data_IF_171318508558
#
_entry.id   IF_171318508558
#
_cell.length_a   1.000
_cell.length_b   1.000
_cell.length_c   1.000
_cell.angle_alpha   90.00
_cell.angle_beta   90.00
_cell.angle_gamma   90.00
#
_symmetry.space_group_name_H-M   'P 1'
#
loop_
_entity.id
_entity.type
_entity.pdbx_description
1 polymer ?
#
# COMPACT_ATOMS: atom_id res chain seq x y z
N UNK A 1 20.91 3.35 2.43
CA UNK A 1 20.35 4.03 3.04
C UNK A 1 18.50 3.93 3.09
N UNK A 2 18.25 3.63 1.83
CA UNK A 2 16.92 3.95 1.36
C UNK A 2 15.70 2.56 2.46
N UNK A 3 16.63 1.43 2.94
CA UNK A 3 15.72 0.93 3.88
C UNK A 3 15.29 0.74 5.00
N UNK A 4 15.35 1.77 5.99
CA UNK A 4 15.21 2.00 7.06
C UNK A 4 14.41 2.86 7.46
N UNK A 5 13.51 3.99 6.29
CA UNK A 5 12.78 4.46 6.10
C UNK A 5 11.51 3.87 5.38
N UNK A 6 11.60 2.84 4.56
CA UNK A 6 10.67 1.87 4.24
C UNK A 6 10.10 1.28 5.17
N UNK A 7 10.79 0.80 6.12
CA UNK A 7 9.99 -0.41 7.19
C UNK A 7 9.32 0.79 8.47
N UNK A 8 9.86 1.75 8.34
CA UNK A 8 9.01 3.16 9.43
C UNK A 8 7.74 3.42 8.78
N UNK A 9 7.88 3.87 7.39
CA UNK A 9 6.39 3.67 6.28
C UNK A 9 5.47 2.90 6.57
N UNK A 10 6.16 1.23 6.55
CA UNK A 10 5.64 0.55 6.59
C UNK A 10 4.57 -0.13 7.78
N UNK A 11 5.21 0.15 9.00
CA UNK A 11 4.95 0.81 10.31
C UNK A 11 3.58 1.25 10.72
N UNK A 12 3.94 2.45 9.71
CA UNK A 12 2.72 3.72 9.88
C UNK A 12 1.72 2.93 9.03
N UNK A 13 1.73 2.47 7.76
CA UNK A 13 1.05 1.99 7.12
C UNK A 13 -0.06 1.00 7.76
N UNK A 14 0.75 0.09 8.71
CA UNK A 14 -0.28 -0.69 9.18
C UNK A 14 -0.71 -0.36 10.24
N UNK A 15 -0.49 0.44 11.30
CA UNK A 15 -1.26 1.51 11.81
C UNK A 15 -2.33 1.93 11.73
N UNK A 16 -1.85 3.18 10.31
CA UNK A 16 -3.36 3.28 9.61
C UNK A 16 -4.33 2.39 9.36
N UNK A 17 -4.08 1.22 8.63
CA UNK A 17 -5.14 0.26 8.07
C UNK A 17 -5.47 -0.33 9.45
N UNK A 18 -5.30 -0.43 10.62
CA UNK A 18 -5.57 -0.77 11.71
C UNK A 18 -6.54 -0.12 12.14
N UNK A 19 -6.47 1.53 12.32
CA UNK A 19 -7.34 2.20 13.11
C UNK A 19 -8.43 2.39 11.78
N UNK A 20 -8.55 2.71 10.57
CA UNK A 20 -9.22 2.99 9.73
C UNK A 20 -10.21 1.52 9.79
N UNK A 21 -9.65 0.17 9.47
CA UNK A 21 -10.70 -1.22 10.53
C UNK A 21 -11.16 -0.84 10.95
N UNK A 22 -10.52 -0.26 12.42
CA UNK A 22 -11.91 -0.16 14.06
C UNK A 22 -12.94 1.05 13.37
N UNK A 23 -12.21 2.05 12.55
CA UNK A 23 -13.24 2.94 12.05
C UNK A 23 -14.45 2.40 11.42
N UNK A 24 -14.20 1.39 10.20
CA UNK A 24 -15.05 0.92 9.98
C UNK A 24 -16.24 -0.22 10.48
N UNK A 25 -15.98 -0.77 11.66
CA UNK A 25 -16.37 -1.37 12.61
C UNK A 25 -17.41 -1.09 13.31
N UNK A 26 -16.74 0.68 13.54
CA UNK A 26 -17.98 1.64 14.49
C UNK A 26 -18.88 1.74 13.92
N UNK A 27 -18.54 2.18 12.23
CA UNK A 27 -19.67 2.86 11.47
C UNK A 27 -20.68 2.23 11.26
N UNK A 28 -20.61 0.53 11.29
CA UNK A 28 -21.17 -0.40 10.41
C UNK A 28 -21.89 -1.26 11.53
N UNK A 29 -21.69 -1.04 13.11
CA UNK A 29 -22.22 -1.50 14.27
C UNK A 29 -23.99 -1.85 14.06
N UNK A 30 -24.37 -1.02 13.28
CA UNK A 30 -25.78 -0.78 13.08
C UNK A 30 -26.39 -1.77 11.97
N UNK A 31 -25.47 -2.48 11.09
CA UNK A 31 -26.34 -3.49 10.46
C UNK A 31 -25.89 -4.96 10.64
N UNK A 32 -26.33 -5.78 10.67
CA UNK A 32 -26.73 -6.99 11.40
C UNK A 32 -25.97 -8.07 10.35
N UNK A 33 -25.34 -8.15 9.63
CA UNK A 33 -25.11 -8.64 8.30
C UNK A 33 -23.28 -8.65 7.99
N UNK A 34 -22.33 -8.99 8.99
CA UNK A 34 -20.92 -9.17 8.70
C UNK A 34 -21.30 -10.76 7.60
N UNK A 35 -21.16 -10.43 6.78
CA UNK A 35 -21.26 -11.50 5.55
C UNK A 35 -19.77 -12.22 5.46
N UNK A 36 -19.60 -12.62 6.14
CA UNK A 36 -17.64 -12.75 6.48
C UNK A 36 -16.59 -12.21 5.70
N UNK A 37 -16.68 -10.98 5.27
CA UNK A 37 -15.84 -9.94 4.84
C UNK A 37 -15.13 -9.63 5.85
N UNK A 38 -13.83 -9.59 6.04
CA UNK A 38 -13.02 -8.89 7.32
C UNK A 38 -13.34 -7.20 7.09
N UNK A 39 -13.54 -6.11 7.90
CA UNK A 39 -13.61 -5.18 8.16
C UNK A 39 -12.78 -4.12 7.80
N UNK A 40 -12.04 -4.33 6.58
CA UNK A 40 -10.95 -3.91 6.04
C UNK A 40 -11.28 -2.93 4.94
N UNK A 41 -11.22 -1.47 4.72
CA UNK A 41 -12.04 -0.78 3.35
C UNK A 41 -11.59 -1.00 2.39
N UNK A 42 -12.19 -1.28 1.68
CA UNK A 42 -11.88 -1.69 -0.09
C UNK A 42 -11.50 0.13 -0.43
N UNK A 43 -9.76 -0.58 -0.92
CA UNK A 43 -9.37 0.66 -1.31
C UNK A 43 -9.45 1.50 -1.87
N UNK A 44 -10.01 1.00 -3.23
CA UNK A 44 -10.45 1.68 -4.58
C UNK A 44 -12.21 0.91 -4.62
N UNK A 45 -13.16 1.89 -4.70
CA UNK A 45 -14.60 1.86 -5.47
C UNK A 45 -14.45 2.13 -7.14
N UNK A 46 -14.19 0.99 -8.02
CA UNK A 46 -14.04 1.13 -9.63
C UNK A 46 -15.80 1.70 -9.76
N UNK A 47 -16.87 1.22 -9.16
CA UNK A 47 -17.99 1.79 -9.72
C UNK A 47 -18.40 3.06 -9.47
N UNK A 48 -18.24 3.75 -8.58
CA UNK A 48 -17.84 5.23 -8.19
C UNK A 48 -17.04 5.72 -7.67
N UNK A 49 -16.16 6.27 -8.72
CA UNK A 49 -14.92 6.83 -8.38
C UNK A 49 -15.36 8.73 -7.93
N UNK A 50 -14.98 8.68 -6.49
CA UNK A 50 -15.23 9.48 -5.95
C UNK A 50 -14.21 11.10 -6.06
N UNK A 51 -12.61 10.42 -6.32
CA UNK A 51 -11.68 11.20 -6.11
C UNK A 51 -10.65 10.32 -7.39
N UNK A 52 -11.10 10.26 -9.05
CA UNK A 52 -10.58 10.21 -9.89
C UNK A 52 -8.91 9.93 -9.48
N UNK A 53 -8.50 11.42 -9.44
CA UNK A 53 -6.97 12.24 -9.73
C UNK A 53 -5.92 11.72 -8.68
N UNK A 54 -6.49 11.11 -7.14
CA UNK A 54 -6.03 10.07 -6.30
C UNK A 54 -5.86 8.65 -6.69
N UNK A 55 -6.81 7.84 -7.60
CA UNK A 55 -5.99 6.34 -7.92
C UNK A 55 -5.29 6.99 -9.62
N UNK A 56 -4.81 7.85 -9.88
CA UNK A 56 -4.38 7.71 -11.19
C UNK A 56 -2.51 7.92 -10.61
N UNK A 57 -2.28 8.96 -9.50
CA UNK A 57 -1.68 9.47 -8.78
C UNK A 57 -0.71 8.15 -8.61
N UNK A 58 -1.57 7.02 -7.31
CA UNK A 58 -0.96 5.93 -6.90
C UNK A 58 -0.60 5.27 -7.65
N UNK A 59 -1.34 5.12 -8.65
CA UNK A 59 -1.10 3.80 -9.58
C UNK A 59 -0.10 4.49 -10.43
N UNK A 60 0.48 5.83 -10.83
CA UNK A 60 1.92 6.53 -11.00
C UNK A 60 2.81 6.30 -10.40
N UNK A 61 2.45 6.19 -9.17
CA UNK A 61 3.56 6.19 -7.78
C UNK A 61 4.24 4.69 -7.66
N UNK A 62 2.91 3.18 -7.90
CA UNK A 62 3.26 2.13 -7.82
C UNK A 62 4.23 1.55 -9.39
N UNK A 63 3.96 2.61 -10.15
CA UNK A 63 4.55 2.25 -11.67
C UNK A 63 5.70 2.58 -11.93
N UNK A 64 5.97 3.86 -11.32
CA UNK A 64 6.92 4.70 -11.30
C UNK A 64 8.54 3.60 -10.44
N UNK A 65 7.73 3.26 -8.98
CA UNK A 65 8.40 2.40 -8.08
C UNK A 65 8.91 0.69 -9.03
N UNK A 66 7.73 0.13 -9.47
CA UNK A 66 7.95 -0.98 -10.58
C UNK A 66 9.13 -1.24 -11.28
N UNK A 67 9.23 0.40 -11.80
CA UNK A 67 10.17 0.73 -12.95
C UNK A 67 11.60 0.83 -12.56
N UNK A 68 11.73 1.37 -11.19
CA UNK A 68 12.62 1.72 -10.61
C UNK A 68 13.84 0.17 -10.38
N UNK A 69 12.55 -0.67 -9.89
CA UNK A 69 13.44 -1.72 -9.28
C UNK A 69 13.52 -2.73 -10.66
N UNK A 70 12.83 -2.63 -11.56
CA UNK A 70 13.41 -3.54 -13.07
C UNK A 70 14.60 -2.83 -13.16
N UNK A 71 15.22 -1.63 -13.75
CA UNK A 71 16.39 -1.04 -14.20
C UNK A 71 17.52 -1.02 -12.94
N UNK A 72 16.99 -1.09 -11.62
CA UNK A 72 18.15 -1.87 -10.51
C UNK A 72 18.58 -3.32 -10.92
N UNK A 73 17.56 -4.11 -10.99
CA UNK A 73 17.67 -5.38 -11.06
C UNK A 73 18.71 -5.92 -12.23
N UNK A 74 18.36 -5.32 -13.53
CA UNK A 74 19.15 -5.28 -14.77
C UNK A 74 20.79 -4.69 -14.88
N UNK A 75 20.89 -4.06 -13.39
CA UNK A 75 22.64 -3.44 -12.93
C UNK A 75 23.49 -4.28 -12.56
N UNK A 76 22.94 -5.42 -12.11
CA UNK A 76 23.80 -6.56 -11.23
C UNK A 76 24.62 -7.41 -11.62
N UNK A 77 25.99 -7.04 -11.79
CA UNK A 77 27.51 -7.69 -11.31
C UNK A 77 27.24 -9.05 -11.78
N UNK A 78 28.11 -9.31 -12.58
CA UNK A 78 29.04 -10.94 -13.22
C UNK A 78 29.06 -11.36 -11.99
N UNK A 79 28.61 -12.88 -11.68
CA UNK A 79 28.86 -13.87 -10.55
C UNK A 79 28.97 -15.39 -10.53
N UNK A 80 29.95 -15.52 -10.14
CA UNK A 80 30.42 -17.24 -10.45
C UNK A 80 29.07 -18.52 -10.29
N UNK A 81 27.96 -18.19 -9.46
CA UNK A 81 27.20 -18.57 -9.42
C UNK A 81 26.14 -18.17 -9.29
N UNK A 82 25.60 -18.47 -11.02
CA UNK A 82 23.88 -17.44 -11.66
C UNK A 82 22.84 -17.82 -10.96
N UNK A 83 22.52 -19.30 -10.87
CA UNK A 83 21.38 -20.17 -10.42
C UNK A 83 21.08 -19.49 -9.02
N UNK A 84 21.86 -19.03 -7.88
CA UNK A 84 21.60 -19.36 -6.60
C UNK A 84 21.20 -17.54 -6.39
N UNK A 85 21.97 -16.66 -7.13
CA UNK A 85 21.34 -14.83 -7.23
C UNK A 85 20.10 -14.97 -8.26
N UNK A 86 20.08 -16.16 -8.94
CA UNK A 86 18.92 -15.54 -10.01
C UNK A 86 17.56 -15.71 -8.73
N UNK A 87 17.54 -16.82 -8.14
CA UNK A 87 16.35 -17.12 -7.40
C UNK A 87 16.37 -16.14 -5.62
N UNK A 88 17.00 -15.49 -5.29
CA UNK A 88 17.68 -15.07 -3.80
C UNK A 88 17.33 -13.52 -4.74
N UNK A 89 17.60 -13.10 -5.99
CA UNK A 89 17.15 -11.90 -6.15
C UNK A 89 15.59 -11.97 -6.69
N UNK A 90 15.25 -13.21 -7.19
CA UNK A 90 13.42 -13.06 -7.58
C UNK A 90 12.64 -13.39 -6.41
N UNK A 91 12.99 -13.76 -5.15
CA UNK A 91 12.17 -13.24 -3.86
C UNK A 91 12.24 -12.09 -3.01
N UNK A 92 13.51 -11.43 -3.36
CA UNK A 92 13.51 -10.09 -2.64
C UNK A 92 13.01 -9.14 -3.93
N UNK A 93 13.00 -9.11 -4.72
CA UNK A 93 11.74 -8.63 -6.07
C UNK A 93 10.32 -8.44 -5.57
N UNK A 94 10.09 -9.59 -5.25
CA UNK A 94 8.45 -9.82 -5.13
C UNK A 94 8.09 -9.71 -3.72
N UNK A 95 9.08 -9.42 -2.78
CA UNK A 95 9.04 -9.73 -1.00
C UNK A 95 8.63 -7.75 -1.32
N UNK A 96 9.62 -7.15 -2.00
CA UNK A 96 9.27 -5.59 -2.34
C UNK A 96 7.95 -5.12 -2.82
N UNK A 97 7.78 -5.57 -3.82
CA UNK A 97 6.27 -5.80 -4.57
C UNK A 97 5.31 -5.66 -3.04
N UNK A 98 5.35 -6.45 -2.89
CA UNK A 98 4.59 -7.09 -1.18
C UNK A 98 4.30 -5.75 -0.59
N UNK A 99 5.50 -5.14 0.40
CA UNK A 99 6.12 -3.46 0.37
C UNK A 99 5.55 -2.87 0.48
N UNK A 100 5.68 -2.53 -1.45
CA UNK A 100 5.08 -1.60 -2.11
C UNK A 100 3.40 -1.18 -2.09
N UNK A 101 2.77 -2.80 -2.20
CA UNK A 101 1.57 -2.96 -2.30
C UNK A 101 0.86 -2.40 -0.64
N UNK A 102 1.73 -3.03 0.39
CA UNK A 102 0.51 -2.47 2.07
C UNK A 102 1.19 -1.13 1.70
N UNK A 103 2.14 -0.27 1.68
CA UNK A 103 2.09 0.84 1.73
C UNK A 103 1.62 1.97 0.94
N UNK A 104 1.30 1.60 -0.22
CA UNK A 104 0.25 2.42 -1.51
C UNK A 104 -1.36 2.21 -0.94
N UNK A 105 -1.85 1.00 -0.06
CA UNK A 105 -2.89 0.88 0.29
C UNK A 105 -3.54 1.44 1.30
N UNK A 106 -3.29 2.40 2.37
CA UNK A 106 -3.79 3.05 3.35
C UNK A 106 -4.35 4.27 2.32
N UNK A 107 -2.99 5.08 1.52
CA UNK A 107 -3.33 6.14 0.79
C UNK A 107 -4.77 5.91 0.09
N UNK A 108 -4.98 5.13 -0.48
CA UNK A 108 -6.17 4.68 -1.31
C UNK A 108 -7.53 4.29 -0.46
N UNK A 109 -7.11 3.90 0.58
CA UNK A 109 -8.26 3.63 1.83
C UNK A 109 -8.57 4.63 2.49
N UNK A 110 -7.62 5.71 2.87
CA UNK A 110 -8.09 6.71 3.98
C UNK A 110 -9.13 7.91 2.60
N UNK A 111 -9.10 7.68 1.30
CA UNK A 111 -9.86 8.55 1.01
C UNK A 111 -11.31 7.96 0.79
N UNK A 112 -11.19 6.21 0.21
CA UNK A 112 -12.90 5.92 0.54
C UNK A 112 -13.48 5.84 2.48
N UNK A 113 -12.77 6.60 3.06
CA UNK A 113 -12.85 5.84 4.30
C UNK A 113 -14.62 6.36 4.51
N UNK A 114 -15.31 5.95 5.58
CA UNK A 114 -16.46 6.22 5.48
C UNK A 114 -17.02 7.86 6.63
N UNK A 115 -15.61 8.19 7.04
CA UNK A 115 -15.08 9.35 7.59
C UNK A 115 -14.41 9.99 7.34
N UNK A 116 -14.94 11.10 6.29
CA UNK A 116 -14.15 11.72 5.58
C UNK A 116 -13.20 12.71 6.09
N UNK A 117 -13.08 13.27 7.01
CA UNK A 117 -12.21 14.16 8.21
C UNK A 117 -11.30 13.31 8.39
N UNK A 118 -11.43 12.02 9.46
CA UNK A 118 -10.26 10.92 9.61
C UNK A 118 -9.54 10.65 8.43
N UNK A 119 -10.22 10.08 7.23
CA UNK A 119 -9.63 9.51 6.44
C UNK A 119 -8.69 10.58 5.48
N UNK A 120 -8.98 11.90 5.75
CA UNK A 120 -8.09 13.25 4.91
C UNK A 120 -6.97 13.51 5.79
N UNK A 121 -7.50 13.41 7.17
CA UNK A 121 -6.38 13.99 8.33
C UNK A 121 -5.24 12.70 8.29
N UNK A 122 -5.43 11.38 8.53
CA UNK A 122 -4.33 10.38 8.64
C UNK A 122 -3.86 10.28 6.73
N UNK A 123 -4.52 10.38 5.64
CA UNK A 123 -3.66 10.49 4.52
C UNK A 123 -2.54 11.77 4.49
N UNK A 124 -3.11 12.77 5.09
CA UNK A 124 -2.29 14.17 4.61
C UNK A 124 -1.09 14.13 5.56
N UNK A 125 -0.94 13.32 7.01
CA UNK A 125 -0.09 13.13 7.65
C UNK A 125 0.85 12.01 6.57
N UNK A 126 0.49 10.82 6.25
CA UNK A 126 0.97 10.05 5.60
C UNK A 126 1.74 10.30 4.63
N UNK A 127 1.68 11.19 3.92
CA UNK A 127 1.94 12.27 2.96
C UNK A 127 2.86 12.86 3.02
N UNK A 128 3.24 13.42 4.02
CA UNK A 128 4.09 14.32 4.88
C UNK A 128 5.52 13.77 5.27
N UNK A 129 4.80 11.85 5.91
CA UNK A 129 6.24 11.18 6.49
C UNK A 129 7.23 10.74 5.02
#
# INVERSE_FOLDING_TARGET
FQLSGSFILFGIAVVVLIVLSFSQRRAKKGLSTCNGVPGIVPPINFLNPRHRLVYVLACGLVASSLLNIILQSSSSVEVENKWFKDIVQNIYIVFFILVLVIQTYPLLACVQSPIPLLGYSLGALYTIV
#
